data_IF_221146021278
#
_entry.id   IF_221146021278
#
_cell.length_a   1.000
_cell.length_b   1.000
_cell.length_c   1.000
_cell.angle_alpha   90.00
_cell.angle_beta   90.00
_cell.angle_gamma   90.00
#
_symmetry.space_group_name_H-M   'P 1'
#
loop_
_entity.id
_entity.type
_entity.pdbx_description
1 polymer ?
#
# COMPACT_ATOMS: atom_id res chain seq x y z
N UNK A 1 49.38 4.70 -14.12
CA UNK A 1 48.81 5.71 -14.69
C UNK A 1 47.28 4.92 -15.22
N UNK A 2 47.25 4.10 -15.29
CA UNK A 2 45.72 3.45 -16.02
C UNK A 2 44.53 3.31 -14.69
N UNK A 3 45.39 3.08 -13.46
CA UNK A 3 44.54 2.90 -12.41
C UNK A 3 44.00 4.68 -11.93
N UNK A 4 44.97 5.60 -12.16
CA UNK A 4 44.44 6.93 -11.64
C UNK A 4 43.63 7.67 -12.74
N UNK A 5 43.89 6.98 -13.73
CA UNK A 5 42.84 7.38 -15.01
C UNK A 5 41.54 7.47 -14.76
N UNK A 6 41.38 5.64 -14.49
CA UNK A 6 40.06 5.04 -14.48
C UNK A 6 39.18 5.66 -12.86
N UNK A 7 40.56 5.63 -12.19
CA UNK A 7 39.82 6.50 -10.65
C UNK A 7 39.34 8.17 -11.05
N UNK A 8 40.35 8.97 -11.79
CA UNK A 8 39.56 10.23 -12.09
C UNK A 8 38.39 10.38 -13.50
N UNK A 9 38.28 9.30 -14.06
CA UNK A 9 37.05 9.11 -14.76
C UNK A 9 35.56 8.77 -13.99
N UNK A 10 35.93 7.79 -13.03
CA UNK A 10 34.69 7.49 -11.96
C UNK A 10 34.48 8.40 -10.81
N UNK A 11 35.55 9.13 -10.91
CA UNK A 11 35.70 9.91 -9.40
C UNK A 11 35.18 8.88 -8.00
N UNK A 12 35.53 7.48 -8.01
CA UNK A 12 35.36 6.58 -6.99
C UNK A 12 36.99 6.30 -6.31
N UNK A 13 37.13 5.65 -5.25
CA UNK A 13 38.77 5.74 -4.72
C UNK A 13 38.85 4.27 -4.70
N UNK A 14 37.70 3.53 -4.83
CA UNK A 14 37.62 2.26 -4.96
C UNK A 14 36.65 1.55 -6.37
N UNK A 15 37.58 1.04 -7.16
CA UNK A 15 37.33 1.00 -8.41
C UNK A 15 37.19 -1.01 -8.34
N UNK A 16 37.86 -1.79 -7.34
CA UNK A 16 38.15 -2.97 -7.45
C UNK A 16 37.24 -3.53 -6.38
N UNK A 17 37.13 -4.71 -5.92
CA UNK A 17 36.77 -5.23 -4.51
C UNK A 17 37.95 -5.42 -4.08
N UNK A 18 39.22 -6.08 -4.90
CA UNK A 18 40.97 -6.33 -3.81
C UNK A 18 40.93 -5.14 -3.51
N UNK A 19 40.50 -3.73 -4.08
CA UNK A 19 41.48 -2.24 -3.47
C UNK A 19 41.00 -2.18 -1.41
N UNK A 20 39.60 -2.07 -1.59
CA UNK A 20 39.09 -2.18 0.21
C UNK A 20 38.03 -3.13 -0.02
N UNK A 21 38.18 -4.84 -0.07
CA UNK A 21 36.88 -5.62 0.39
C UNK A 21 35.97 -5.32 1.36
N UNK A 22 36.36 -4.72 2.47
CA UNK A 22 35.68 -3.99 3.65
C UNK A 22 34.41 -2.82 3.10
N UNK A 23 35.44 -1.98 2.71
CA UNK A 23 34.15 -0.68 2.06
C UNK A 23 33.56 -1.08 1.19
N UNK A 24 33.89 -1.99 -0.02
CA UNK A 24 33.16 -2.67 -1.17
C UNK A 24 32.17 -3.14 -0.89
N UNK A 25 32.11 -4.34 0.33
CA UNK A 25 30.80 -5.12 0.83
C UNK A 25 29.80 -3.98 1.42
N UNK A 26 30.00 -3.14 2.42
CA UNK A 26 29.51 -2.14 2.82
C UNK A 26 28.78 -1.21 2.00
N UNK A 27 29.96 -0.94 0.54
CA UNK A 27 29.15 -0.23 -0.18
C UNK A 27 27.80 -1.10 -0.96
N UNK A 28 28.02 -2.19 -1.17
CA UNK A 28 27.31 -2.55 -1.98
C UNK A 28 25.90 -3.59 -1.02
N UNK A 29 25.97 -3.47 -0.36
CA UNK A 29 24.85 -3.53 1.25
C UNK A 29 24.19 -2.38 1.24
N UNK A 30 24.49 -1.27 1.53
CA UNK A 30 23.79 -0.04 1.01
C UNK A 30 23.51 0.47 -0.06
N UNK A 31 23.90 -0.30 -1.07
CA UNK A 31 22.95 0.04 -2.79
C UNK A 31 22.16 -0.81 -2.43
N UNK A 32 22.01 -1.98 -2.09
CA UNK A 32 21.06 -3.44 -2.10
C UNK A 32 19.72 -2.64 -1.31
N UNK A 33 20.38 -2.36 0.09
CA UNK A 33 18.71 -1.43 0.68
C UNK A 33 18.08 -0.57 0.00
N UNK A 34 19.13 0.63 -0.98
CA UNK A 34 18.57 1.70 -1.73
C UNK A 34 17.63 1.49 -2.81
N UNK A 35 18.03 0.04 -3.06
CA UNK A 35 17.16 -0.86 -4.33
C UNK A 35 15.71 -1.17 -3.75
N UNK A 36 15.98 -1.49 -2.13
CA UNK A 36 14.38 -2.37 -1.62
C UNK A 36 13.77 -1.21 -1.50
N UNK A 37 14.49 0.17 -0.79
CA UNK A 37 13.19 1.40 -0.62
C UNK A 37 12.70 1.63 -2.27
N UNK A 38 13.69 1.74 -3.14
CA UNK A 38 13.26 2.33 -3.97
C UNK A 38 11.78 1.23 -4.77
N UNK A 39 11.60 0.42 -4.30
CA UNK A 39 10.71 -0.61 -4.74
C UNK A 39 9.69 -0.63 -3.62
N UNK A 40 9.47 -0.28 -2.22
CA UNK A 40 8.80 0.15 -1.33
C UNK A 40 7.72 1.76 -1.94
N UNK A 41 9.57 2.89 -2.35
CA UNK A 41 8.29 4.01 -2.84
C UNK A 41 7.29 3.68 -3.24
N UNK A 42 7.64 2.57 -4.42
CA UNK A 42 6.53 2.34 -5.86
C UNK A 42 5.15 1.99 -5.53
N UNK A 43 5.66 1.17 -3.97
CA UNK A 43 4.50 0.57 -3.30
C UNK A 43 3.43 1.25 -2.25
N UNK A 44 4.43 1.99 -1.48
CA UNK A 44 3.66 3.42 -0.96
C UNK A 44 2.85 4.27 -2.13
N UNK A 45 3.61 4.48 -3.56
CA UNK A 45 2.74 5.39 -4.58
C UNK A 45 1.32 4.93 -4.33
N UNK A 46 1.48 3.41 -4.82
CA UNK A 46 0.43 2.69 -5.44
C UNK A 46 -0.67 2.60 -4.32
N UNK A 47 -0.47 2.23 -3.42
CA UNK A 47 -1.11 2.85 -1.69
C UNK A 47 -1.82 3.86 -1.54
N UNK A 48 -0.81 5.04 -1.43
CA UNK A 48 -1.58 6.61 -1.15
C UNK A 48 -2.33 6.50 -2.75
N UNK A 49 -2.41 6.66 -4.17
CA UNK A 49 -3.83 6.55 -4.84
C UNK A 49 -4.64 5.61 -4.83
N UNK A 50 -4.72 4.13 -3.83
CA UNK A 50 -5.73 3.73 -3.60
C UNK A 50 -6.57 4.44 -2.15
N UNK A 51 -5.97 4.44 -1.31
CA UNK A 51 -6.14 5.43 0.01
C UNK A 51 -7.26 6.51 -0.17
N UNK A 52 -6.65 7.36 -1.02
CA UNK A 52 -6.96 8.72 -1.50
C UNK A 52 -8.01 8.44 -2.21
N UNK A 53 -8.31 7.28 -3.38
CA UNK A 53 -9.32 7.74 -4.64
C UNK A 53 -10.32 6.71 -3.39
N UNK A 54 -9.91 6.22 -2.66
CA UNK A 54 -11.41 5.18 -1.24
C UNK A 54 -11.64 6.49 -0.73
N UNK A 55 -10.99 7.47 0.19
CA UNK A 55 -11.45 8.30 1.25
C UNK A 55 -12.10 9.24 0.00
N UNK A 56 -11.83 9.99 -1.30
CA UNK A 56 -12.37 11.09 -1.62
C UNK A 56 -13.97 10.19 -2.10
N UNK A 57 -14.13 8.87 -2.30
CA UNK A 57 -15.43 8.10 -3.07
C UNK A 57 -16.15 8.22 -1.56
N UNK A 58 -15.69 7.86 -0.36
CA UNK A 58 -16.53 7.89 0.68
C UNK A 58 -16.96 9.17 1.18
N UNK A 59 -16.30 10.48 1.12
CA UNK A 59 -16.48 11.75 1.44
C UNK A 59 -17.80 12.15 -0.06
N UNK A 60 -17.59 11.60 -1.26
CA UNK A 60 -18.71 12.12 -1.40
C UNK A 60 -19.96 11.30 -1.51
N UNK A 61 -19.41 9.69 -1.51
CA UNK A 61 -20.95 9.68 -0.30
C UNK A 61 -21.55 9.46 0.97
N UNK A 62 -20.71 10.02 1.76
CA UNK A 62 -21.47 10.80 3.32
C UNK A 62 -22.20 12.07 2.81
N UNK A 63 -21.37 12.81 1.52
CA UNK A 63 -22.51 14.27 1.37
C UNK A 63 -23.65 13.88 0.62
N UNK A 64 -23.81 12.50 -0.23
CA UNK A 64 -25.29 12.48 -0.34
C UNK A 64 -25.87 11.77 0.22
N UNK A 65 -25.37 11.26 1.56
CA UNK A 65 -26.60 10.74 2.48
C UNK A 65 -26.64 11.71 3.54
N UNK A 66 -26.05 12.78 3.52
CA UNK A 66 -26.52 13.91 4.14
C UNK A 66 -27.46 14.60 3.67
N UNK A 67 -27.28 14.83 1.64
CA UNK A 67 -28.71 15.15 1.28
C UNK A 67 -29.42 14.47 1.61
N UNK A 68 -29.55 13.47 1.43
CA UNK A 68 -31.08 12.19 1.54
C UNK A 68 -31.36 12.64 2.82
N UNK A 69 -30.60 12.79 4.14
CA UNK A 69 -31.12 12.86 5.40
C UNK A 69 -31.94 14.45 5.28
N UNK A 70 -31.44 15.28 4.98
CA UNK A 70 -32.06 16.47 4.86
C UNK A 70 -33.31 16.52 4.65
N UNK A 71 -33.45 15.88 2.93
CA UNK A 71 -35.07 15.85 2.54
C UNK A 71 -35.73 14.63 3.49
N UNK A 72 -35.21 13.91 4.11
CA UNK A 72 -36.20 13.20 4.67
C UNK A 72 -36.64 13.87 5.69
N UNK A 73 -35.77 14.75 6.82
CA UNK A 73 -36.35 15.84 7.62
C UNK A 73 -37.12 16.94 7.27
N UNK A 74 -36.83 17.60 5.85
CA UNK A 74 -38.15 18.26 5.54
C UNK A 74 -39.14 17.33 5.04
N UNK A 75 -39.55 16.25 4.82
CA UNK A 75 -40.67 15.86 4.10
C UNK A 75 -41.30 14.91 5.49
N UNK A 76 -40.50 14.50 6.65
CA UNK A 76 -40.90 14.34 7.95
C UNK A 76 -42.34 14.93 8.25
N UNK A 77 -41.83 16.52 7.76
CA UNK A 77 -43.59 17.38 8.83
C UNK A 77 -44.54 17.10 7.89
N UNK A 78 -45.26 17.19 8.37
CA UNK A 78 -46.94 16.84 7.86
C UNK A 78 -47.56 18.08 6.76
N UNK A 79 -46.59 19.33 6.77
CA UNK A 79 -46.92 20.48 6.08
C UNK A 79 -46.91 20.41 4.44
N UNK A 80 -46.30 18.89 4.07
CA UNK A 80 -45.89 19.06 3.33
C UNK A 80 -46.37 17.79 2.37
N UNK A 81 -47.68 17.95 1.21
CA UNK A 81 -48.90 17.53 0.98
C UNK A 81 -48.16 16.03 0.25
N UNK A 82 -48.82 15.01 -0.42
CA UNK A 82 -48.57 13.70 -0.98
C UNK A 82 -47.99 13.54 -1.85
N UNK A 83 -48.41 14.77 -2.79
CA UNK A 83 -47.91 14.76 -4.47
C UNK A 83 -46.50 15.74 -4.37
N UNK A 84 -45.95 16.36 -2.99
CA UNK A 84 -44.99 17.14 -3.38
C UNK A 84 -43.78 15.87 -2.73
N UNK A 85 -44.07 14.94 -1.66
CA UNK A 85 -43.20 14.16 -1.02
C UNK A 85 -42.95 12.93 -2.63
N UNK A 86 -44.04 13.12 -3.43
CA UNK A 86 -43.74 11.82 -4.40
C UNK A 86 -42.66 12.47 -5.72
N UNK A 87 -42.90 14.09 -5.71
CA UNK A 87 -42.03 14.56 -6.69
C UNK A 87 -40.64 14.80 -5.96
N UNK A 88 -40.53 14.69 -4.70
CA UNK A 88 -38.71 14.50 -4.12
C UNK A 88 -38.67 13.15 -4.03
N UNK A 89 -39.59 12.10 -4.14
CA UNK A 89 -39.08 10.64 -4.44
C UNK A 89 -37.95 10.38 -5.51
N UNK A 90 -37.93 11.30 -6.31
CA UNK A 90 -37.40 11.28 -7.50
C UNK A 90 -35.69 11.91 -7.58
N UNK A 91 -35.55 12.60 -6.83
CA UNK A 91 -34.55 13.33 -5.95
C UNK A 91 -34.23 11.92 -5.17
N UNK A 92 -34.48 10.99 -4.21
CA UNK A 92 -34.08 10.02 -3.72
C UNK A 92 -33.62 8.84 -4.74
N UNK A 93 -34.23 8.61 -5.36
CA UNK A 93 -33.73 7.72 -6.61
C UNK A 93 -32.31 7.86 -6.93
N UNK A 94 -32.59 9.32 -7.66
CA UNK A 94 -31.14 9.46 -8.09
C UNK A 94 -29.88 9.57 -7.36
N UNK A 95 -30.11 10.34 -6.11
CA UNK A 95 -28.97 9.96 -5.12
C UNK A 95 -28.75 8.72 -4.91
N UNK A 96 -29.77 7.57 -4.62
CA UNK A 96 -29.05 6.30 -5.11
C UNK A 96 -28.80 5.76 -5.96
N UNK A 97 -29.03 6.40 -7.38
CA UNK A 97 -28.04 5.63 -8.42
C UNK A 97 -26.63 6.64 -8.36
N UNK A 98 -26.38 7.21 -7.81
CA UNK A 98 -25.09 8.04 -7.99
C UNK A 98 -24.71 7.48 -6.19
N UNK A 99 -25.28 6.94 -5.51
CA UNK A 99 -24.46 6.27 -3.83
C UNK A 99 -23.86 4.93 -4.78
N UNK A 100 -24.85 4.26 -5.60
CA UNK A 100 -24.67 2.67 -6.09
C UNK A 100 -23.67 2.89 -7.58
N UNK A 101 -23.34 4.49 -8.03
CA UNK A 101 -22.37 4.43 -9.33
C UNK A 101 -20.83 4.46 -8.41
N UNK A 102 -20.97 5.17 -7.21
CA UNK A 102 -19.61 5.65 -6.40
C UNK A 102 -19.34 3.78 -5.75
N UNK A 103 -20.20 3.72 -5.31
CA UNK A 103 -20.40 2.02 -4.49
C UNK A 103 -19.17 1.28 -5.43
N UNK A 104 -19.33 1.53 -7.26
CA UNK A 104 -18.50 0.81 -8.14
C UNK A 104 -17.69 1.66 -9.01
N UNK A 105 -17.29 2.27 -7.91
CA UNK A 105 -16.04 3.46 -8.20
C UNK A 105 -14.52 2.14 -9.08
N UNK A 106 -14.06 2.78 -10.01
CA UNK A 106 -12.80 1.90 -10.28
C UNK A 106 -11.80 2.78 -9.81
N UNK A 107 -10.44 2.02 -9.83
CA UNK A 107 -8.75 2.50 -10.30
C UNK A 107 -8.79 1.71 -11.24
N UNK A 108 -8.65 2.51 -12.33
CA UNK A 108 -7.66 2.00 -13.46
C UNK A 108 -9.06 0.91 -13.64
N UNK A 109 -8.15 -0.34 -13.72
CA UNK A 109 -9.34 -1.62 -14.32
C UNK A 109 -10.16 -2.18 -13.12
N UNK A 110 -9.54 -2.19 -11.85
CA UNK A 110 -9.82 -2.21 -10.58
C UNK A 110 -11.09 -1.92 -9.86
N UNK A 111 -11.77 -2.40 -9.33
CA UNK A 111 -13.15 -2.00 -8.20
C UNK A 111 -12.53 -1.59 -7.14
N UNK A 112 -12.96 -0.81 -5.87
CA UNK A 112 -12.04 -0.75 -4.93
C UNK A 112 -12.82 -0.90 -3.89
N UNK A 113 -14.19 -1.68 -4.02
CA UNK A 113 -14.68 -1.79 -2.86
C UNK A 113 -14.82 -3.52 -3.01
N UNK A 114 -14.11 -4.20 -4.10
CA UNK A 114 -14.80 -5.36 -4.34
C UNK A 114 -14.04 -6.36 -2.99
N UNK A 115 -12.84 -6.18 -2.55
CA UNK A 115 -12.04 -7.00 -2.37
C UNK A 115 -10.97 -7.42 -2.52
N UNK A 116 -10.58 -9.34 -3.05
CA UNK A 116 -10.16 -9.51 -3.77
C UNK A 116 -10.43 -9.79 -4.91
N UNK A 117 -11.74 -10.05 -5.17
CA UNK A 117 -12.71 -9.84 -6.75
C UNK A 117 -12.49 -8.40 -7.27
N UNK A 118 -11.24 -7.59 -7.86
CA UNK A 118 -11.30 -6.49 -8.07
C UNK A 118 -11.54 -6.57 -9.27
N UNK A 119 -11.74 -7.85 -10.11
CA UNK A 119 -12.58 -7.78 -11.42
C UNK A 119 -13.72 -7.58 -11.45
N UNK A 120 -14.49 -7.40 -10.83
CA UNK A 120 -16.25 -7.86 -10.75
C UNK A 120 -16.70 -7.21 -9.99
N UNK A 121 -17.63 -6.88 -10.11
CA UNK A 121 -18.70 -5.40 -10.22
C UNK A 121 -18.90 -5.37 -8.46
N UNK A 122 -18.87 -5.00 -7.31
CA UNK A 122 -19.08 -5.40 -6.01
C UNK A 122 -20.44 -5.16 -5.93
N UNK A 123 -21.08 -4.40 -6.78
CA UNK A 123 -22.75 -4.12 -6.11
C UNK A 123 -23.59 -4.77 -7.45
N UNK A 124 -24.56 -4.98 -7.41
CA UNK A 124 -25.80 -5.51 -8.34
C UNK A 124 -26.45 -3.83 -8.25
N UNK A 125 -27.72 -3.69 -9.41
CA UNK A 125 -28.39 -3.10 -9.37
C UNK A 125 -29.33 -2.78 -8.51
N UNK A 126 -29.94 -3.76 -7.66
CA UNK A 126 -30.69 -3.88 -6.60
C UNK A 126 -29.76 -3.16 -5.68
N UNK A 127 -28.62 -3.23 -5.29
CA UNK A 127 -27.95 -3.13 -4.56
C UNK A 127 -27.26 -3.93 -3.42
N UNK A 128 -27.08 -4.94 -3.93
CA UNK A 128 -26.63 -6.39 -3.12
C UNK A 128 -24.68 -6.35 -3.46
N UNK A 129 -24.50 -7.14 -2.23
CA UNK A 129 -22.93 -7.29 -2.60
C UNK A 129 -22.57 -8.29 -3.13
N UNK A 130 -21.29 -8.04 -4.09
CA UNK A 130 -20.99 -9.80 -4.74
C UNK A 130 -19.36 -9.72 -4.61
N UNK A 131 -19.05 -9.00 -3.96
CA UNK A 131 -17.52 -9.33 -3.87
C UNK A 131 -17.23 -9.93 -2.29
N UNK A 132 -15.87 -9.99 -2.13
CA UNK A 132 -15.54 -10.74 -0.95
C UNK A 132 -14.96 -9.42 0.37
N UNK A 133 -14.22 -10.63 0.98
CA UNK A 133 -13.87 -9.95 2.29
C UNK A 133 -12.61 -9.61 2.33
N UNK A 134 -11.63 -9.60 1.57
CA UNK A 134 -10.77 -9.97 1.25
C UNK A 134 -9.88 -8.08 1.46
N UNK A 135 -8.54 -8.35 2.19
CA UNK A 135 -7.89 -6.91 2.61
C UNK A 135 -6.52 -7.68 1.92
N UNK A 136 -6.68 -6.89 0.90
CA UNK A 136 -5.03 -6.88 0.05
C UNK A 136 -3.80 -5.91 0.76
N UNK A 137 -2.75 -6.82 1.09
CA UNK A 137 -1.87 -6.28 1.92
C UNK A 137 -0.56 -6.24 0.89
N UNK A 138 0.24 -4.59 1.17
CA UNK A 138 1.02 -4.29 0.45
C UNK A 138 2.24 -4.00 1.49
N UNK A 139 3.15 -4.15 0.69
CA UNK A 139 4.43 -3.88 1.96
C UNK A 139 4.94 -2.56 1.61
N UNK A 140 5.08 -1.64 2.46
CA UNK A 140 5.76 -0.57 2.14
C UNK A 140 7.10 -0.42 2.68
N UNK A 141 7.57 -1.01 3.67
CA UNK A 141 9.22 -1.07 4.26
C UNK A 141 9.47 -2.86 4.55
N UNK A 142 10.53 -2.62 5.12
CA UNK A 142 10.99 -3.93 5.33
C UNK A 142 10.12 -4.65 6.23
N UNK A 143 9.10 -6.15 5.79
CA UNK A 143 8.28 -6.78 6.98
C UNK A 143 7.13 -5.87 7.82
N UNK A 144 6.78 -4.74 7.08
CA UNK A 144 5.76 -3.48 7.14
C UNK A 144 4.72 -3.48 6.33
N UNK A 145 3.44 -4.31 6.49
CA UNK A 145 2.27 -4.66 5.25
C UNK A 145 0.96 -4.01 6.12
N UNK A 146 0.67 -2.85 4.98
CA UNK A 146 -0.66 -2.49 5.80
C UNK A 146 -1.59 -2.85 4.19
N UNK A 147 -2.84 -2.95 4.82
CA UNK A 147 -4.03 -2.76 4.22
C UNK A 147 -4.09 -1.65 3.58
N UNK A 148 -4.60 -1.82 1.96
CA UNK A 148 -4.55 -0.80 1.14
C UNK A 148 -6.29 -0.46 0.49
N UNK A 149 -7.09 -1.46 0.92
CA UNK A 149 -8.65 -1.15 0.22
C UNK A 149 -9.20 -1.81 1.76
N UNK A 150 -10.61 -1.26 1.67
CA UNK A 150 -11.78 -1.41 2.54
C UNK A 150 -12.49 -2.38 1.62
N UNK A 151 -13.14 -3.33 1.63
CA UNK A 151 -14.27 -3.96 1.17
C UNK A 151 -15.77 -3.94 1.61
N UNK A 152 -16.76 -3.61 0.20
CA UNK A 152 -17.87 -3.08 0.72
C UNK A 152 -18.72 -3.26 1.55
N UNK A 153 -18.92 -4.37 2.65
CA UNK A 153 -19.50 -4.79 3.58
C UNK A 153 -18.89 -3.95 4.52
N UNK A 154 -17.80 -3.87 5.12
CA UNK A 154 -17.19 -2.98 6.08
C UNK A 154 -18.36 -1.51 6.15
N UNK A 155 -18.39 -0.70 4.83
CA UNK A 155 -18.85 0.59 4.25
C UNK A 155 -20.26 0.90 4.27
N UNK A 156 -20.95 -0.27 3.32
CA UNK A 156 -22.51 -0.28 3.18
C UNK A 156 -23.34 -1.06 4.17
N UNK A 157 -23.02 -1.78 4.89
CA UNK A 157 -24.07 -2.86 5.67
C UNK A 157 -23.93 -2.21 7.43
N UNK A 158 -24.61 -1.62 7.70
CA UNK A 158 -25.07 -1.30 9.23
C UNK A 158 -24.79 -2.68 10.79
N UNK A 159 -25.30 -4.10 9.60
CA UNK A 159 -24.88 -5.05 11.20
C UNK A 159 -23.73 -5.56 11.75
N UNK A 160 -23.66 -5.05 13.10
CA UNK A 160 -23.19 -5.39 13.90
C UNK A 160 -22.58 -6.30 14.71
N UNK A 161 -23.12 -7.61 13.55
CA UNK A 161 -23.07 -9.22 14.01
C UNK A 161 -21.59 -9.84 12.88
N UNK A 162 -21.24 -8.57 12.01
CA UNK A 162 -19.76 -9.10 11.41
C UNK A 162 -18.82 -9.49 12.86
N UNK A 163 -18.45 -10.81 12.80
CA UNK A 163 -17.32 -10.84 13.83
C UNK A 163 -16.25 -10.98 12.74
N UNK A 164 -15.44 -10.07 12.63
CA UNK A 164 -13.91 -9.68 12.01
C UNK A 164 -13.40 -10.32 12.56
N UNK A 165 -12.76 -11.51 11.41
CA UNK A 165 -11.68 -12.00 11.86
C UNK A 165 -10.54 -11.06 13.02
N UNK A 166 -9.59 -11.70 13.63
CA UNK A 166 -9.03 -10.25 14.46
C UNK A 166 -8.07 -9.96 13.85
N UNK A 167 -8.28 -8.85 13.24
CA UNK A 167 -7.30 -7.50 12.49
C UNK A 167 -5.62 -7.96 13.50
N UNK A 168 -4.77 -8.51 11.94
CA UNK A 168 -3.91 -9.12 12.03
C UNK A 168 -2.45 -8.16 13.25
N UNK A 169 -3.27 -6.83 13.13
CA UNK A 169 -2.18 -5.78 13.91
C UNK A 169 -2.77 -5.72 15.20
N UNK A 170 -3.65 -6.46 15.94
CA UNK A 170 -3.77 -7.16 17.60
C UNK A 170 -2.46 -7.68 17.99
N UNK A 171 -1.77 -8.96 16.72
CA UNK A 171 -0.52 -9.48 17.04
C UNK A 171 0.46 -9.17 17.69
N UNK A 172 0.90 -7.52 16.75
CA UNK A 172 1.55 -7.12 16.41
C UNK A 172 2.41 -6.15 17.99
N UNK A 173 1.41 -5.92 18.78
CA UNK A 173 1.61 -5.58 20.34
C UNK A 173 1.64 -6.39 21.49
N UNK A 174 2.45 -7.68 21.05
CA UNK A 174 2.79 -8.87 22.28
C UNK A 174 4.19 -8.86 21.72
N UNK A 175 4.89 -8.08 21.86
CA UNK A 175 6.78 -8.40 21.68
C UNK A 175 6.67 -9.10 22.95
N UNK A 176 6.84 -10.19 23.07
CA UNK A 176 7.12 -10.94 24.17
C UNK A 176 8.84 -11.41 23.60
N UNK A 177 9.77 -10.75 24.60
CA UNK A 177 11.25 -11.19 24.61
C UNK A 177 11.65 -12.48 24.16
N UNK A 178 12.14 -13.08 23.20
CA UNK A 178 11.99 -14.59 22.78
C UNK A 178 12.72 -15.38 24.00
N UNK A 179 12.34 -16.23 24.40
CA UNK A 179 12.74 -17.91 24.74
C UNK A 179 13.58 -18.37 24.05
N UNK A 180 14.87 -18.49 24.14
CA UNK A 180 15.67 -18.46 23.22
C UNK A 180 15.07 -20.28 22.62
N UNK A 181 14.35 -20.69 21.58
CA UNK A 181 14.08 -21.87 20.80
C UNK A 181 14.85 -22.99 21.24
N UNK A 182 14.37 -23.70 21.98
CA UNK A 182 14.98 -25.43 22.28
C UNK A 182 16.06 -26.16 21.35
N UNK A 183 17.07 -26.06 21.16
CA UNK A 183 18.10 -26.48 21.01
C UNK A 183 17.85 -28.25 20.23
N UNK A 184 17.30 -28.91 18.58
CA UNK A 184 16.72 -30.12 18.85
C UNK A 184 17.76 -31.25 18.92
N UNK A 185 17.88 -31.54 20.29
CA UNK A 185 18.52 -32.97 20.76
C UNK A 185 18.32 -34.10 19.02
N UNK A 186 19.43 -34.38 18.85
CA UNK A 186 19.68 -35.75 17.69
C UNK A 186 19.27 -37.24 18.83
N UNK A 187 17.52 -37.63 18.08
CA UNK A 187 17.38 -38.71 18.89
C UNK A 187 17.18 -39.61 17.41
N UNK A 188 17.74 -40.46 16.75
CA UNK A 188 17.65 -40.88 15.42
C UNK A 188 17.07 -42.32 15.84
N UNK A 189 15.99 -42.81 16.76
CA UNK A 189 15.29 -43.79 16.73
C UNK A 189 13.93 -43.68 17.26
N UNK A 190 13.11 -42.63 16.37
CA UNK A 190 11.15 -42.54 16.25
C UNK A 190 10.92 -43.03 14.69
N UNK A 191 11.31 -43.39 14.04
CA UNK A 191 10.97 -43.41 12.48
C UNK A 191 10.48 -44.74 12.18
N UNK A 192 9.78 -45.39 12.57
CA UNK A 192 8.64 -46.61 12.45
C UNK A 192 7.90 -46.47 13.46
N UNK A 193 6.34 -46.09 13.48
CA UNK A 193 5.32 -46.41 13.45
C UNK A 193 4.38 -45.05 13.00
N UNK A 194 4.09 -44.81 12.55
CA UNK A 194 3.30 -43.54 12.03
C UNK A 194 2.04 -44.99 11.03
N UNK A 195 1.23 -45.26 11.57
CA UNK A 195 -0.02 -45.93 10.38
C UNK A 195 -0.69 -44.28 10.16
N UNK A 196 -1.20 -44.88 8.87
CA UNK A 196 -1.49 -43.88 7.93
C UNK A 196 -2.92 -43.49 8.29
N UNK A 197 -2.44 -41.84 8.88
CA UNK A 197 -4.26 -40.95 8.92
C UNK A 197 -5.09 -41.95 7.69
N UNK A 198 -6.68 -41.99 8.35
CA UNK A 198 -7.78 -42.11 7.73
C UNK A 198 -7.80 -41.05 6.62
N UNK A 199 -8.14 -41.59 5.18
CA UNK A 199 -7.95 -40.65 4.29
C UNK A 199 -9.47 -39.83 5.20
N UNK A 200 -9.31 -38.72 4.78
CA UNK A 200 -10.49 -37.88 5.51
C UNK A 200 -11.94 -38.03 4.02
N UNK A 201 -12.47 -38.73 4.20
CA UNK A 201 -13.85 -38.47 3.44
C UNK A 201 -14.07 -37.16 2.89
N UNK A 202 -13.70 -36.57 1.94
CA UNK A 202 -14.38 -35.55 1.55
C UNK A 202 -15.82 -35.49 1.14
N UNK A 203 -16.19 -35.07 2.51
CA UNK A 203 -17.65 -34.49 2.71
C UNK A 203 -18.72 -33.54 1.54
N UNK A 204 -19.27 -34.40 0.68
CA UNK A 204 -19.79 -34.22 -0.58
C UNK A 204 -20.41 -32.75 -0.26
N UNK A 205 -19.64 -31.53 -0.09
CA UNK A 205 -20.73 -29.95 -0.38
C UNK A 205 -21.35 -30.15 -1.24
N UNK A 206 -22.68 -30.55 -0.59
CA UNK A 206 -24.14 -30.36 -1.25
C UNK A 206 -24.09 -29.13 -1.48
N UNK A 207 -23.89 -28.91 -2.75
CA UNK A 207 -24.50 -27.51 -3.21
C UNK A 207 -25.54 -27.12 -2.42
N UNK A 208 -25.78 -26.67 -0.94
CA UNK A 208 -27.02 -25.70 -0.61
C UNK A 208 -26.48 -24.37 -0.95
N UNK A 209 -27.19 -23.90 -2.43
CA UNK A 209 -27.38 -22.72 -3.18
C UNK A 209 -28.59 -21.94 -2.57
N UNK A 210 -29.12 -22.08 -1.22
CA UNK A 210 -30.26 -21.57 -1.24
C UNK A 210 -30.15 -20.93 0.17
N UNK A 211 -28.89 -20.66 0.72
CA UNK A 211 -28.91 -19.87 1.93
C UNK A 211 -27.01 -18.82 1.04
N UNK A 212 -27.78 -17.95 0.38
CA UNK A 212 -27.02 -16.83 0.20
C UNK A 212 -27.24 -16.16 1.64
N UNK A 213 -25.66 -16.22 2.49
CA UNK A 213 -25.77 -16.20 3.81
C UNK A 213 -25.45 -13.79 4.24
N UNK A 214 -25.65 -13.23 2.57
CA UNK A 214 -25.54 -12.22 2.19
C UNK A 214 -26.55 -11.00 2.19
N UNK A 215 -27.73 -11.35 1.97
CA UNK A 215 -28.74 -10.78 1.90
C UNK A 215 -29.15 -10.03 3.38
N UNK A 216 -28.39 -9.56 3.65
CA UNK A 216 -28.82 -8.84 4.96
C UNK A 216 -29.53 -7.66 4.52
N UNK A 217 -30.93 -7.31 5.44
CA UNK A 217 -31.72 -6.47 4.96
C UNK A 217 -31.24 -4.96 5.30
N UNK A 218 -29.83 -4.62 5.60
CA UNK A 218 -29.95 -3.08 6.69
C UNK A 218 -28.62 -3.07 5.89
N UNK A 219 -28.32 -2.68 4.35
CA UNK A 219 -27.58 -1.77 3.90
C UNK A 219 -28.22 -0.14 3.52
N UNK A 220 -27.03 0.49 3.13
CA UNK A 220 -27.67 1.99 2.95
C UNK A 220 -28.85 1.72 1.36
N UNK A 221 -28.13 0.78 0.39
CA UNK A 221 -29.35 1.04 -0.72
C UNK A 221 -30.49 0.61 -0.25
N UNK A 222 -30.93 -0.38 0.64
CA UNK A 222 -31.69 -0.67 0.91
C UNK A 222 -32.71 0.34 1.78
N UNK A 223 -31.80 1.14 2.40
CA UNK A 223 -32.58 2.05 3.52
C UNK A 223 -32.77 3.58 2.89
N UNK A 224 -32.37 3.78 1.64
CA UNK A 224 -32.36 4.86 0.43
C UNK A 224 -34.05 4.09 -0.46
N UNK A 225 -34.10 2.85 -1.06
CA UNK A 225 -35.15 2.39 -1.16
C UNK A 225 -36.31 2.47 -0.56
N UNK A 226 -36.21 2.07 0.78
CA UNK A 226 -36.92 2.09 1.83
C UNK A 226 -38.02 3.81 1.91
N UNK A 227 -36.84 4.42 2.03
CA UNK A 227 -37.08 6.16 1.98
C UNK A 227 -37.63 6.39 0.45
N UNK A 228 -37.12 6.22 -0.27
CA UNK A 228 -37.98 5.71 -1.77
C UNK A 228 -39.76 5.73 -1.49
N UNK A 229 -40.02 4.26 -1.01
CA UNK A 229 -41.21 4.07 -1.16
C UNK A 229 -41.58 4.38 0.03
N UNK A 230 -40.93 4.75 1.01
CA UNK A 230 -42.03 5.83 2.47
C UNK A 230 -42.74 7.36 1.86
N UNK A 231 -41.88 8.22 0.91
CA UNK A 231 -42.36 9.10 0.67
C UNK A 231 -43.14 8.87 -0.37
N UNK A 232 -43.14 7.92 -1.07
CA UNK A 232 -44.33 7.63 -2.79
C UNK A 232 -45.68 7.02 -1.86
N UNK A 233 -45.80 6.30 -0.96
CA UNK A 233 -46.61 6.39 0.26
C UNK A 233 -47.14 7.62 1.28
N UNK A 234 -46.81 8.22 1.28
CA UNK A 234 -47.14 9.31 2.01
C UNK A 234 -46.80 9.19 4.02
N UNK A 235 -45.54 7.95 3.97
CA UNK A 235 -45.56 7.68 5.22
C UNK A 235 -44.38 8.24 5.92
N UNK A 236 -45.09 9.26 7.05
CA UNK A 236 -43.91 9.68 7.66
C UNK A 236 -43.40 9.57 8.79
N UNK A 237 -44.22 8.63 9.35
CA UNK A 237 -43.57 7.69 10.48
C UNK A 237 -42.33 6.98 9.55
N UNK A 238 -42.51 6.56 8.80
CA UNK A 238 -41.47 5.58 8.34
C UNK A 238 -40.47 6.20 7.70
N UNK A 239 -40.93 7.37 7.41
CA UNK A 239 -39.40 8.23 6.95
C UNK A 239 -38.75 8.97 8.30
N UNK A 240 -39.39 9.01 9.56
CA UNK A 240 -39.03 9.43 10.74
C UNK A 240 -38.11 8.20 11.38
N UNK A 241 -38.58 7.06 11.39
CA UNK A 241 -37.52 6.10 11.60
C UNK A 241 -36.44 5.02 10.94
N UNK A 242 -36.33 6.08 9.46
CA UNK A 242 -35.00 5.90 8.54
C UNK A 242 -34.13 6.96 8.93
N UNK A 243 -34.21 8.18 9.73
CA UNK A 243 -33.61 9.23 10.26
C UNK A 243 -32.53 8.71 11.10
N UNK A 244 -32.68 7.78 11.77
CA UNK A 244 -31.27 7.37 12.94
C UNK A 244 -30.19 6.40 12.01
N UNK A 245 -31.73 5.17 11.17
CA UNK A 245 -30.30 4.26 10.22
C UNK A 245 -29.93 5.19 9.38
N UNK A 246 -30.02 6.00 8.72
CA UNK A 246 -29.24 7.04 7.70
C UNK A 246 -27.83 7.39 8.59
N UNK A 247 -28.46 8.50 10.21
CA UNK A 247 -27.02 8.40 10.77
C UNK A 247 -26.57 7.39 11.21
N UNK A 248 -26.43 5.95 11.42
CA UNK A 248 -25.69 5.46 11.65
C UNK A 248 -25.00 5.22 10.79
N UNK A 249 -25.16 4.85 9.25
CA UNK A 249 -24.84 4.64 7.99
C UNK A 249 -24.00 5.76 7.81
N UNK A 250 -24.03 7.07 8.36
CA UNK A 250 -22.81 8.38 7.90
C UNK A 250 -22.24 8.23 8.82
N UNK A 251 -22.57 7.72 10.18
CA UNK A 251 -21.41 7.86 11.03
C UNK A 251 -20.30 6.66 10.88
N UNK A 252 -20.85 5.32 10.06
CA UNK A 252 -19.84 4.64 10.07
C UNK A 252 -19.08 4.56 8.95
N UNK A 253 -19.57 5.80 7.87
CA UNK A 253 -18.88 5.99 6.59
C UNK A 253 -17.33 6.94 7.08
N UNK A 254 -17.92 7.97 8.43
CA UNK A 254 -16.82 9.02 8.85
C UNK A 254 -15.94 7.77 9.40
N UNK A 255 -16.19 7.21 10.30
CA UNK A 255 -15.31 6.41 10.95
C UNK A 255 -14.35 5.43 10.16
N UNK A 256 -14.81 5.26 8.79
CA UNK A 256 -14.13 4.57 7.74
C UNK A 256 -13.58 5.66 7.13
N UNK A 257 -13.56 6.70 6.98
CA UNK A 257 -12.92 8.35 6.21
C UNK A 257 -11.62 8.16 7.58
N UNK A 258 -12.17 8.09 8.78
CA UNK A 258 -11.00 8.36 9.57
C UNK A 258 -9.70 7.32 10.06
N UNK A 259 -10.24 5.92 9.69
CA UNK A 259 -9.17 4.80 9.84
C UNK A 259 -8.54 5.01 8.23
N UNK A 260 -8.89 5.20 7.11
CA UNK A 260 -8.04 5.44 6.09
C UNK A 260 -6.77 6.90 6.25
N UNK A 261 -7.69 8.25 6.97
CA UNK A 261 -6.67 8.93 7.06
C UNK A 261 -5.90 8.83 7.58
N UNK A 262 -6.09 7.80 9.18
CA UNK A 262 -4.81 7.20 9.98
C UNK A 262 -3.77 6.35 8.62
N UNK A 263 -4.63 5.48 7.67
CA UNK A 263 -3.24 4.60 7.27
C UNK A 263 -2.67 5.42 5.74
N UNK A 264 -3.42 6.41 5.63
CA UNK A 264 -2.69 7.56 4.75
C UNK A 264 -1.51 8.15 5.51
N UNK A 265 -1.57 8.73 6.69
CA UNK A 265 -0.57 9.11 7.90
C UNK A 265 0.32 8.03 7.92
N UNK A 266 0.19 7.20 8.22
CA UNK A 266 1.01 6.11 8.25
C UNK A 266 2.21 5.57 7.24
N UNK A 267 1.27 6.03 6.30
CA UNK A 267 2.36 5.74 4.49
C UNK A 267 3.23 6.76 4.33
N UNK A 268 2.38 8.07 4.56
CA UNK A 268 3.41 9.48 4.06
C UNK A 268 4.19 9.29 5.30
N UNK A 269 4.12 8.96 6.27
CA UNK A 269 5.39 8.95 7.54
C UNK A 269 6.71 7.82 7.19
N UNK A 270 6.31 6.93 6.89
CA UNK A 270 6.96 5.70 6.28
C UNK A 270 7.74 6.27 5.06
N UNK A 271 7.30 6.96 4.10
CA UNK A 271 7.60 7.48 2.76
C UNK A 271 9.25 8.30 3.16
N UNK A 272 8.59 9.58 4.51
CA UNK A 272 9.93 10.48 4.56
C UNK A 272 10.96 9.38 5.63
N UNK A 273 10.53 8.52 6.29
CA UNK A 273 11.28 7.29 6.80
C UNK A 273 12.73 6.98 5.59
N UNK A 274 11.72 6.74 4.94
CA UNK A 274 12.74 5.71 3.49
C UNK A 274 13.38 6.44 2.58
N UNK A 275 12.56 7.87 2.80
CA UNK A 275 13.90 8.84 1.97
C UNK A 275 15.05 9.74 2.81
N UNK A 276 14.62 9.69 4.30
CA UNK A 276 15.56 9.89 4.86
C UNK A 276 16.67 9.05 4.69
N UNK A 277 16.56 7.82 4.93
CA UNK A 277 17.12 6.13 5.05
C UNK A 277 17.88 6.22 3.57
N UNK A 278 17.42 6.60 2.73
CA UNK A 278 18.05 6.67 0.96
C UNK A 278 18.84 7.67 0.88
N UNK A 279 18.58 8.78 1.77
CA UNK A 279 20.00 9.71 2.01
C UNK A 279 20.99 9.45 2.68
N UNK A 280 20.47 8.96 3.87
CA UNK A 280 22.18 8.56 4.87
C UNK A 280 22.67 7.53 3.84
N UNK A 281 22.21 6.12 3.29
CA UNK A 281 22.50 5.65 2.46
C UNK A 281 23.87 5.50 1.45
N UNK A 282 23.10 6.97 1.06
CA UNK A 282 24.05 7.25 -0.35
C UNK A 282 24.93 8.43 0.50
N UNK A 283 24.78 9.51 1.07
CA UNK A 283 26.35 9.58 1.76
C UNK A 283 26.96 9.15 2.46
N UNK A 284 26.37 7.94 2.96
CA UNK A 284 27.76 6.84 3.44
C UNK A 284 28.59 5.78 2.74
N UNK A 285 27.54 5.72 1.44
CA UNK A 285 28.61 5.28 0.12
C UNK A 285 29.55 6.19 -0.45
N UNK A 286 28.67 7.42 -0.23
CA UNK A 286 29.66 8.28 -0.83
C UNK A 286 31.02 8.44 -0.16
N UNK A 287 30.81 8.49 1.07
CA UNK A 287 31.99 8.97 1.82
C UNK A 287 32.80 7.31 1.64
N UNK A 288 32.65 5.93 1.65
CA UNK A 288 33.61 4.74 1.45
C UNK A 288 33.74 4.97 0.43
N UNK A 289 33.50 4.92 -0.35
CA UNK A 289 33.63 4.72 -2.13
C UNK A 289 34.09 6.05 -3.10
N UNK A 290 33.80 7.25 -2.83
CA UNK A 290 34.10 8.61 -3.06
C UNK A 290 35.34 8.92 -3.30
N UNK A 291 36.18 9.24 -4.50
CA UNK A 291 37.42 10.00 -4.28
C UNK A 291 37.26 11.19 -3.62
N UNK A 292 38.32 12.05 -3.15
CA UNK A 292 38.65 13.36 -2.48
C UNK A 292 39.38 13.80 -4.37
N UNK A 293 38.46 14.53 -4.79
CA UNK A 293 39.04 15.24 -6.21
C UNK A 293 40.06 15.90 -6.40
N UNK A 294 40.66 16.63 -5.20
CA UNK A 294 41.05 17.53 -5.01
C UNK A 294 42.73 16.98 -4.77
N UNK A 295 42.62 15.81 -3.84
CA UNK A 295 43.84 14.96 -3.84
C UNK A 295 43.92 14.03 -5.22
N UNK A 296 42.98 13.58 -6.13
CA UNK A 296 43.29 13.05 -7.15
C UNK A 296 44.09 13.69 -8.11
N UNK A 297 43.06 15.12 -8.42
CA UNK A 297 43.43 15.98 -9.20
C UNK A 297 44.85 16.28 -9.13
N UNK A 298 45.48 16.05 -7.96
CA UNK A 298 46.87 16.77 -7.44
C UNK A 298 47.64 15.52 -7.78
N UNK A 299 47.50 14.27 -7.80
CA UNK A 299 47.87 12.92 -7.67
C UNK A 299 48.11 12.83 -9.12
N UNK A 300 47.06 13.18 -10.10
CA UNK A 300 47.37 13.03 -11.98
C UNK A 300 48.55 13.82 -12.18
N UNK A 301 48.14 15.32 -11.92
CA UNK A 301 49.29 16.14 -12.05
C UNK A 301 50.63 15.59 -11.68
N UNK A 302 50.80 15.52 -10.16
CA UNK A 302 52.15 15.12 -10.25
C UNK A 302 52.75 13.56 -11.04
N UNK A 303 51.79 12.61 -10.82
CA UNK A 303 52.32 11.66 -12.50
C UNK A 303 52.51 12.09 -13.72
N UNK A 304 51.72 12.94 -14.04
CA UNK A 304 52.04 13.76 -15.32
C UNK A 304 53.46 14.30 -15.49
N UNK A 305 53.61 14.96 -14.48
CA UNK A 305 54.88 15.51 -14.12
C UNK A 305 56.48 14.37 -14.28
N UNK A 306 55.85 13.54 -13.48
CA UNK A 306 57.09 12.62 -13.06
C UNK A 306 57.42 11.97 -14.46
N UNK A 307 56.04 11.79 -15.35
CA UNK A 307 56.09 11.03 -16.72
C UNK A 307 56.67 11.52 -17.46
N UNK A 308 56.82 13.34 -17.44
CA UNK A 308 57.23 14.21 -18.59
C UNK A 308 58.55 14.27 -18.57
N UNK A 309 59.18 13.95 -17.07
CA UNK A 309 60.54 13.93 -16.61
C UNK A 309 61.17 13.00 -17.31
N UNK A 310 60.34 12.16 -16.38
CA UNK A 310 61.23 10.14 -17.28
C UNK A 310 61.58 10.52 -18.38
N UNK A 311 60.41 10.97 -19.75
CA UNK A 311 60.91 11.30 -20.90
C UNK A 311 61.65 12.08 -21.25
N UNK A 312 61.80 13.12 -20.56
CA UNK A 312 62.85 14.02 -20.73
C UNK A 312 64.46 13.40 -20.55
N UNK A 313 64.23 12.74 -19.16
CA UNK A 313 65.28 12.35 -18.80
C UNK A 313 66.27 10.86 -19.93
N UNK A 314 64.72 9.80 -20.02
CA UNK A 314 65.07 8.77 -21.45
C UNK A 314 66.12 9.47 -22.58
N UNK A 315 65.20 10.59 -23.21
CA UNK A 315 66.07 11.08 -24.43
C UNK A 315 67.29 11.62 -24.39
N UNK A 316 67.56 12.52 -22.84
CA UNK A 316 68.89 12.92 -22.91
C UNK A 316 69.93 11.98 -22.48
N UNK A 317 69.37 10.20 -21.88
CA UNK A 317 70.48 9.52 -22.04
C UNK A 317 70.64 8.35 -23.62
N UNK A 318 69.74 8.59 -23.90
CA UNK A 318 69.94 7.79 -25.63
C UNK A 318 71.06 8.89 -26.10
N UNK A 319 70.66 10.02 -26.42
CA UNK A 319 71.06 11.21 -27.13
C UNK A 319 72.82 10.94 -26.54
N UNK A 320 73.18 10.94 -25.21
CA UNK A 320 74.81 10.60 -25.16
C UNK A 320 75.24 9.58 -25.29
N UNK A 321 74.14 8.14 -24.79
CA UNK A 321 74.78 6.96 -26.09
C UNK A 321 75.38 6.72 -27.01
N UNK A 322 74.67 7.31 -27.92
CA UNK A 322 75.08 7.29 -29.55
C UNK A 322 76.28 8.64 -29.77
N UNK A 323 76.15 9.14 -29.25
CA UNK A 323 77.31 10.33 -28.94
C UNK A 323 78.85 9.86 -28.74
N UNK A 324 79.03 9.14 -27.77
CA UNK A 324 80.20 8.20 -26.83
C UNK A 324 80.72 7.03 -28.31
N UNK A 325 79.26 6.44 -29.16
CA UNK A 325 79.45 5.02 -29.77
C UNK A 325 80.25 5.74 -31.41
N UNK A 326 79.78 6.96 -31.50
CA UNK A 326 80.60 7.67 -32.91
C UNK A 326 81.62 8.50 -32.42
N UNK A 327 81.97 8.58 -31.67
CA UNK A 327 83.33 9.60 -31.32
C UNK A 327 84.72 8.18 -30.66
#
# INVERSE_FOLDING_TARGET
MEDLQVKGTTLKKIIKPSDDPMANFQGLQAQSVNKDNTQYLRNIGYALSQLNTTESTLEQLAELLVKAKEIAIQQSSDFYGGNIRKNVSHEIIQIRNQALALANKRLGNRYIFSGYKTLDTPFDKEGNYKGDFGHIQLEIAKDFFIPINVHGQEVFFTDNNIKYPPHPLKEFNEFHPSENPPIPSENKDELKNQTPLPARELASVTDDTSRDPFITKNNIFSQLTTLISALENNNTIATQDLLEKIDESISRIITMRTRLGSLVNTVLHTQLQIDTENVENQDFQSKLMDADVAELFSDITKQQHILQTAYQTGKGLMNKSLLNFLS
#
